data_IF_019024106864
#
_entry.id   IF_019024106864
#
_cell.length_a   1.000
_cell.length_b   1.000
_cell.length_c   1.000
_cell.angle_alpha   90.00
_cell.angle_beta   90.00
_cell.angle_gamma   90.00
#
_symmetry.space_group_name_H-M   'P 1'
#
loop_
_entity.id
_entity.type
_entity.pdbx_description
1 polymer ?
#
# COMPACT_ATOMS: atom_id res chain seq x y z
N UNK A 1 4.94 54.40 -4.95
CA UNK A 1 4.85 55.21 -3.67
C UNK A 1 3.68 54.50 -2.96
N UNK A 2 3.47 54.12 -2.04
CA UNK A 2 2.97 54.07 -0.97
C UNK A 2 3.43 52.78 0.15
N UNK A 3 4.31 53.03 1.01
CA UNK A 3 5.07 51.96 2.11
C UNK A 3 3.90 51.88 3.10
N UNK A 4 3.59 50.33 3.95
CA UNK A 4 2.89 50.83 5.13
C UNK A 4 4.05 50.12 5.77
N UNK A 5 4.49 50.35 7.01
CA UNK A 5 5.22 49.66 8.54
C UNK A 5 4.01 49.25 9.63
N UNK A 6 3.98 48.83 10.02
CA UNK A 6 3.61 48.40 11.62
C UNK A 6 4.13 46.88 12.24
N UNK A 7 5.19 46.70 12.66
CA UNK A 7 5.58 47.10 14.27
C UNK A 7 4.99 46.48 15.20
N UNK A 8 5.80 45.46 16.06
CA UNK A 8 5.66 45.36 17.93
C UNK A 8 4.20 44.70 18.41
N UNK A 9 5.35 43.74 19.05
CA UNK A 9 5.10 43.58 20.90
C UNK A 9 5.71 42.57 21.26
N UNK A 10 6.47 42.98 22.45
CA UNK A 10 7.26 41.33 22.99
C UNK A 10 6.15 40.89 24.15
N UNK A 11 6.32 39.98 24.89
CA UNK A 11 5.90 39.68 26.28
C UNK A 11 7.31 38.49 26.41
N UNK A 12 8.15 38.40 27.40
CA UNK A 12 8.79 37.88 28.31
C UNK A 12 8.32 37.47 29.41
N UNK A 13 8.31 35.87 29.82
CA UNK A 13 8.12 35.51 31.20
C UNK A 13 8.95 34.17 31.56
N UNK A 14 9.84 34.48 32.80
CA UNK A 14 10.73 33.82 33.04
C UNK A 14 9.57 33.06 34.65
N UNK A 15 10.21 32.05 34.70
CA UNK A 15 9.42 31.34 35.64
C UNK A 15 10.55 29.81 36.13
N UNK A 16 11.27 30.32 36.91
CA UNK A 16 12.33 29.73 37.96
C UNK A 16 12.16 28.21 38.26
N UNK A 17 13.39 27.38 38.59
CA UNK A 17 13.88 26.44 38.94
C UNK A 17 13.20 26.07 40.44
N UNK A 18 12.78 24.72 40.84
CA UNK A 18 13.67 24.27 41.96
C UNK A 18 13.94 22.52 41.77
N UNK A 19 15.31 21.97 42.72
CA UNK A 19 15.52 20.57 43.06
C UNK A 19 15.21 20.52 43.84
N UNK A 20 14.35 19.33 43.99
CA UNK A 20 13.98 18.20 45.33
C UNK A 20 14.95 17.08 45.13
N UNK A 21 15.89 17.28 46.33
CA UNK A 21 16.66 15.92 46.58
C UNK A 21 16.18 15.24 47.75
N UNK A 22 15.39 14.11 47.58
CA UNK A 22 15.17 13.29 48.70
C UNK A 22 16.21 12.04 48.74
N UNK A 23 17.75 11.69 49.49
CA UNK A 23 18.01 10.73 50.07
C UNK A 23 17.44 9.91 51.05
N UNK A 24 16.81 8.83 50.88
CA UNK A 24 15.96 7.71 51.79
C UNK A 24 16.95 6.54 51.81
N UNK A 25 17.70 6.35 52.57
CA UNK A 25 18.54 4.91 52.75
C UNK A 25 17.36 3.89 53.58
N UNK A 26 16.85 2.57 53.55
CA UNK A 26 16.35 1.82 53.83
C UNK A 26 16.42 0.94 53.38
N UNK A 27 17.13 -0.26 53.79
CA UNK A 27 17.38 -1.64 53.76
C UNK A 27 16.28 -2.39 53.97
N UNK A 28 16.02 -3.48 53.60
CA UNK A 28 14.88 -5.06 53.60
C UNK A 28 14.69 -5.34 53.20
N UNK A 29 15.51 -6.63 52.90
CA UNK A 29 15.58 -7.46 51.94
C UNK A 29 14.15 -8.41 53.04
N UNK A 30 13.08 -8.40 51.86
CA UNK A 30 12.61 -9.54 52.12
C UNK A 30 11.45 -9.87 50.69
N UNK A 31 12.35 -10.83 50.32
CA UNK A 31 11.22 -12.09 49.59
C UNK A 31 9.98 -12.25 49.27
N UNK A 32 9.08 -11.24 48.81
CA UNK A 32 7.67 -11.98 48.36
C UNK A 32 7.75 -11.98 46.46
N UNK A 33 7.51 -12.78 46.32
CA UNK A 33 7.40 -12.79 44.79
C UNK A 33 5.85 -12.38 44.65
N UNK A 34 6.06 -10.93 43.83
CA UNK A 34 5.51 -10.43 42.55
C UNK A 34 5.86 -10.41 41.59
N UNK A 35 5.58 -11.91 40.75
CA UNK A 35 4.97 -11.89 39.47
C UNK A 35 3.95 -11.00 38.79
N UNK A 36 4.50 -9.58 38.88
CA UNK A 36 4.01 -8.85 37.89
C UNK A 36 4.48 -8.92 36.68
N UNK A 37 2.93 -9.70 36.28
CA UNK A 37 3.07 -9.83 34.99
C UNK A 37 2.72 -8.02 34.61
N UNK A 38 4.13 -7.57 34.10
CA UNK A 38 4.15 -6.43 33.15
C UNK A 38 2.96 -6.60 32.11
N UNK A 39 2.78 -5.42 32.42
CA UNK A 39 1.36 -5.15 31.17
C UNK A 39 2.36 -5.62 29.56
N UNK A 40 1.44 -6.65 28.77
CA UNK A 40 2.54 -6.40 27.59
C UNK A 40 2.51 -5.93 27.00
N UNK A 41 3.58 -4.94 26.81
CA UNK A 41 3.82 -3.24 26.19
C UNK A 41 3.49 -3.94 24.75
N UNK A 42 2.03 -3.89 24.18
CA UNK A 42 1.72 -4.20 23.07
C UNK A 42 1.68 -3.37 21.87
N UNK A 43 2.96 -3.45 21.38
CA UNK A 43 3.90 -2.57 20.23
C UNK A 43 3.24 -2.87 19.27
N UNK A 44 2.22 -1.09 19.53
CA UNK A 44 1.62 -1.07 18.23
C UNK A 44 2.14 -0.80 16.76
N UNK A 45 1.82 -1.71 16.15
CA UNK A 45 1.93 -2.06 14.61
C UNK A 45 2.71 -1.59 14.16
N UNK A 46 3.71 -1.02 13.94
CA UNK A 46 4.40 0.07 13.09
C UNK A 46 4.30 0.02 11.49
N UNK A 47 3.91 1.08 10.78
CA UNK A 47 2.92 0.44 9.12
C UNK A 47 4.45 0.57 8.44
N UNK A 48 5.62 0.65 9.16
CA UNK A 48 6.89 0.34 7.84
C UNK A 48 7.56 -0.93 8.01
N UNK A 49 6.95 -1.55 9.37
CA UNK A 49 7.55 -3.13 9.55
C UNK A 49 6.33 -3.67 8.69
N UNK A 50 7.32 -4.29 7.49
CA UNK A 50 6.68 -4.98 6.60
C UNK A 50 5.62 -6.16 7.17
N UNK A 51 6.08 -6.86 8.17
CA UNK A 51 5.66 -7.44 9.28
C UNK A 51 3.41 -7.17 9.46
N UNK A 52 3.43 -6.03 9.99
CA UNK A 52 2.41 -5.37 10.02
C UNK A 52 1.45 -5.00 8.73
N UNK A 53 1.73 -5.45 7.81
CA UNK A 53 0.67 -5.09 6.40
C UNK A 53 0.27 -6.45 6.74
N UNK A 54 1.10 -7.73 6.47
CA UNK A 54 0.33 -8.85 6.97
C UNK A 54 -0.49 -9.48 8.08
N UNK A 55 -0.16 -8.76 9.16
CA UNK A 55 -1.95 -8.84 10.31
C UNK A 55 -2.66 -8.50 10.01
N UNK A 56 -2.46 -7.34 9.50
CA UNK A 56 -4.34 -6.44 8.76
C UNK A 56 -4.23 -6.69 7.51
N UNK A 57 -3.67 -7.69 7.03
CA UNK A 57 -4.05 -8.04 5.70
C UNK A 57 -3.30 -7.25 4.28
N UNK A 58 -3.03 -7.46 3.23
CA UNK A 58 -2.09 -6.80 2.32
C UNK A 58 -2.25 -7.26 0.84
N UNK A 59 -2.46 -6.43 0.02
CA UNK A 59 -2.81 -5.98 -1.06
C UNK A 59 -1.44 -5.85 -1.85
N UNK A 60 -1.27 -7.05 -3.16
CA UNK A 60 -0.39 -6.33 -3.53
C UNK A 60 -0.27 -6.18 -5.61
N UNK A 61 0.15 -5.80 -6.20
CA UNK A 61 -0.79 -5.57 -7.53
C UNK A 61 0.45 -4.76 -8.76
N UNK A 62 1.10 -6.15 -9.36
CA UNK A 62 1.71 -5.45 -10.26
C UNK A 62 1.30 -5.78 -11.73
N UNK A 63 2.02 -5.27 -12.72
CA UNK A 63 1.23 -4.23 -13.90
C UNK A 63 2.76 -3.97 -15.12
N UNK A 64 2.58 -4.15 -16.09
CA UNK A 64 3.39 -4.25 -17.20
C UNK A 64 2.82 -4.53 -18.69
N UNK A 65 3.85 -3.53 -19.66
CA UNK A 65 3.27 -4.12 -21.04
C UNK A 65 4.43 -5.00 -21.64
N UNK A 66 4.57 -5.80 -21.95
CA UNK A 66 5.15 -6.77 -22.85
C UNK A 66 6.90 -5.97 -23.44
N UNK A 67 6.25 -4.89 -23.95
CA UNK A 67 7.36 -4.26 -24.48
C UNK A 67 9.19 -3.79 -23.42
N UNK A 68 10.44 -4.28 -23.41
CA UNK A 68 11.52 -3.99 -22.57
C UNK A 68 11.86 -2.53 -22.58
N UNK A 69 10.79 -1.64 -22.62
CA UNK A 69 10.99 -0.39 -21.82
C UNK A 69 9.99 0.25 -20.85
N UNK A 70 9.48 0.94 -20.85
CA UNK A 70 8.94 2.07 -19.42
C UNK A 70 7.30 1.69 -19.75
N UNK A 71 6.94 1.24 -18.78
CA UNK A 71 5.50 0.44 -18.76
C UNK A 71 4.32 1.95 -20.19
N UNK A 72 4.15 1.37 -20.82
CA UNK A 72 2.89 2.28 -21.90
C UNK A 72 1.94 2.02 -21.20
N UNK A 73 1.30 1.16 -20.20
CA UNK A 73 0.70 1.41 -19.39
C UNK A 73 0.49 1.98 -18.38
N UNK A 74 -0.50 2.75 -17.44
CA UNK A 74 -0.53 2.93 -15.99
C UNK A 74 -1.46 2.23 -15.47
N UNK A 75 -1.43 1.97 -14.12
CA UNK A 75 -3.17 1.51 -13.28
C UNK A 75 -3.45 2.45 -12.77
N UNK A 76 -4.92 2.48 -12.33
CA UNK A 76 -5.52 3.22 -11.51
C UNK A 76 -6.55 2.58 -10.87
N UNK A 77 -6.11 2.37 -9.19
CA UNK A 77 -6.73 1.55 -8.42
C UNK A 77 -7.70 2.03 -7.68
N UNK A 78 -9.21 1.61 -7.61
CA UNK A 78 -10.09 2.51 -7.06
C UNK A 78 -10.68 1.60 -5.80
N UNK A 79 -10.30 1.82 -4.45
CA UNK A 79 -11.40 0.93 -3.32
C UNK A 79 -12.66 1.11 -2.94
N UNK A 80 -13.14 -0.05 -2.14
CA UNK A 80 -14.57 0.09 -2.24
C UNK A 80 -15.34 1.03 -1.65
N UNK A 81 -14.87 1.86 -1.30
CA UNK A 81 -14.92 3.62 -1.08
C UNK A 81 -14.70 4.94 -1.99
N UNK A 82 -14.74 4.42 -2.65
CA UNK A 82 -13.96 5.37 -4.17
C UNK A 82 -12.57 6.27 -3.84
N UNK A 83 -11.93 5.53 -3.17
CA UNK A 83 -10.68 6.31 -2.95
C UNK A 83 -9.75 5.85 -4.15
N UNK A 84 -8.40 6.81 -4.53
CA UNK A 84 -7.44 6.33 -5.51
C UNK A 84 -6.59 6.12 -5.33
N UNK A 85 -5.37 5.42 -6.38
CA UNK A 85 -4.20 4.71 -5.96
C UNK A 85 -3.59 4.92 -7.18
N UNK A 86 -2.49 5.07 -8.07
CA UNK A 86 -1.91 5.03 -9.18
C UNK A 86 -1.74 6.12 -9.68
N UNK A 87 -1.25 5.98 -11.36
CA UNK A 87 -0.93 6.94 -11.76
C UNK A 87 -1.37 6.85 -13.59
N UNK A 88 -1.90 8.21 -14.28
CA UNK A 88 -2.51 7.69 -15.72
C UNK A 88 -1.12 8.12 -16.76
N UNK A 89 -0.49 7.16 -17.63
CA UNK A 89 0.67 7.53 -18.41
C UNK A 89 0.01 8.71 -19.27
N UNK A 90 -1.34 8.70 -19.56
CA UNK A 90 -1.52 9.86 -20.63
C UNK A 90 -1.30 11.01 -20.15
N UNK A 91 -1.45 11.10 -19.34
CA UNK A 91 -1.46 12.76 -18.29
C UNK A 91 -0.92 12.99 -17.05
N UNK A 92 -0.78 14.12 -16.47
CA UNK A 92 -0.53 14.54 -15.71
C UNK A 92 -0.56 13.95 -14.04
N UNK A 93 -1.70 13.38 -13.94
CA UNK A 93 -2.33 12.70 -13.10
C UNK A 93 -1.95 11.85 -12.44
N UNK A 94 -1.42 11.90 -11.05
CA UNK A 94 -1.32 10.82 -10.21
C UNK A 94 -2.07 10.82 -8.86
N UNK A 95 -2.86 10.02 -8.47
CA UNK A 95 -3.46 9.89 -7.45
C UNK A 95 -3.05 9.19 -5.90
N UNK A 96 -2.91 9.92 -4.95
CA UNK A 96 -2.62 9.30 -3.46
C UNK A 96 -3.55 9.09 -2.36
N UNK A 97 -4.96 8.80 -2.34
CA UNK A 97 -5.96 8.43 -1.56
C UNK A 97 -5.79 7.52 -0.41
N UNK A 98 -5.51 6.84 -1.07
CA UNK A 98 -5.45 5.41 0.28
C UNK A 98 -4.79 5.42 0.99
N UNK A 99 -4.93 5.67 2.01
CA UNK A 99 -4.05 5.20 3.54
C UNK A 99 -3.31 4.00 3.56
N UNK A 100 -2.01 3.62 3.75
CA UNK A 100 -1.35 2.71 4.37
C UNK A 100 -1.19 2.07 2.85
N UNK A 101 -1.11 2.82 1.62
CA UNK A 101 -0.73 2.42 0.09
C UNK A 101 0.32 3.50 -0.34
N UNK A 102 1.09 2.35 -1.43
CA UNK A 102 2.25 2.96 -2.58
C UNK A 102 2.39 2.86 -3.52
N UNK A 103 2.71 3.48 -4.09
CA UNK A 103 2.78 2.58 -6.02
C UNK A 103 4.04 3.66 -6.40
N UNK A 104 4.72 2.50 -7.03
CA UNK A 104 5.92 2.92 -7.38
C UNK A 104 6.37 2.29 -9.16
N UNK A 105 7.45 2.30 -9.82
CA UNK A 105 7.69 1.27 -11.14
C UNK A 105 9.35 1.27 -10.52
N UNK A 106 9.08 -0.66 -10.52
CA UNK A 106 10.60 -0.95 -10.68
C UNK A 106 11.21 -1.09 -11.67
N UNK A 107 11.64 -0.31 -12.18
CA UNK A 107 13.02 -0.57 -13.36
C UNK A 107 14.11 -1.56 -13.00
N UNK A 108 14.13 -2.78 -14.00
CA UNK A 108 15.60 -3.28 -13.58
C UNK A 108 16.58 -2.41 -14.21
N UNK A 109 17.66 -2.64 -13.77
CA UNK A 109 18.82 -1.96 -14.45
C UNK A 109 18.92 -2.84 -15.90
N UNK A 110 19.79 -1.55 -16.64
CA UNK A 110 20.38 -1.64 -18.35
C UNK A 110 20.86 -3.63 -18.13
N UNK A 111 20.53 -4.30 -19.55
CA UNK A 111 21.26 -5.56 -19.57
C UNK A 111 22.56 -5.35 -19.84
N UNK A 112 23.48 -6.25 -20.07
CA UNK A 112 24.72 -6.63 -20.34
C UNK A 112 25.23 -5.60 -21.57
N UNK A 113 24.36 -5.50 -22.31
CA UNK A 113 24.37 -4.66 -23.72
C UNK A 113 24.10 -3.06 -23.38
N UNK A 114 23.29 -2.83 -22.22
CA UNK A 114 22.98 -1.56 -21.83
C UNK A 114 22.07 -0.91 -22.68
N UNK A 115 20.93 -2.16 -22.78
CA UNK A 115 19.32 -1.73 -23.08
C UNK A 115 18.41 -1.84 -22.08
N UNK A 116 17.54 -0.63 -21.62
CA UNK A 116 16.70 -0.60 -20.81
C UNK A 116 16.10 -2.24 -20.68
N UNK A 117 15.77 -2.53 -19.42
CA UNK A 117 15.07 -4.08 -19.37
C UNK A 117 13.56 -2.85 -18.85
N UNK A 118 12.43 -4.30 -18.80
CA UNK A 118 11.37 -4.08 -18.82
C UNK A 118 11.21 -3.59 -17.41
N UNK A 119 10.06 -2.56 -17.16
CA UNK A 119 9.54 -1.67 -15.68
C UNK A 119 8.20 -2.50 -15.59
N UNK A 120 8.19 -2.67 -13.67
CA UNK A 120 6.83 -3.48 -13.83
C UNK A 120 6.55 -2.42 -12.62
N UNK A 121 5.20 -2.09 -12.98
CA UNK A 121 4.61 -0.97 -11.78
C UNK A 121 4.22 -1.18 -11.04
N UNK A 122 3.90 -1.50 -9.45
CA UNK A 122 3.69 -2.20 -8.38
C UNK A 122 2.79 -1.31 -7.51
N UNK A 123 1.77 -1.15 -6.92
CA UNK A 123 0.61 -0.83 -6.07
C UNK A 123 0.57 -2.19 -4.86
N UNK A 124 0.91 -1.48 -3.57
CA UNK A 124 1.00 -2.18 -2.48
C UNK A 124 -0.23 -1.25 -1.47
N UNK A 125 -1.16 -2.35 -0.84
CA UNK A 125 -1.86 -1.79 -0.32
C UNK A 125 -2.07 -2.45 1.42
N UNK A 126 -1.54 -1.78 2.18
CA UNK A 126 -2.05 -2.49 3.86
C UNK A 126 -3.03 -2.65 4.62
N UNK A 127 -3.48 -3.76 4.57
CA UNK A 127 -4.87 -3.53 6.06
C UNK A 127 -6.05 -2.93 4.90
N UNK A 128 -5.64 -3.72 3.43
CA UNK A 128 -7.16 -3.28 2.22
C UNK A 128 -8.53 -3.60 2.80
N UNK A 129 -9.76 -2.47 2.33
CA UNK A 129 -11.22 -3.43 2.78
C UNK A 129 -11.37 -4.45 2.08
N UNK A 130 -12.72 -5.08 2.86
CA UNK A 130 -12.96 -6.22 2.06
C UNK A 130 -14.28 -5.71 1.32
N UNK A 131 -13.96 -6.04 -0.50
CA UNK A 131 -14.78 -5.72 -1.08
C UNK A 131 -14.73 -5.81 -2.52
N UNK A 132 -14.90 -4.97 -3.49
CA UNK A 132 -14.54 -4.80 -5.19
C UNK A 132 -13.60 -3.97 -5.50
N UNK A 133 -12.66 -3.94 -6.06
CA UNK A 133 -11.89 -2.95 -6.23
C UNK A 133 -11.64 -2.73 -7.70
N UNK A 134 -11.70 -1.27 -8.05
CA UNK A 134 -11.95 -1.24 -9.41
C UNK A 134 -10.32 -0.97 -10.14
N UNK A 135 -10.02 -1.67 -11.34
CA UNK A 135 -8.78 -1.46 -11.80
C UNK A 135 -8.66 -0.65 -12.78
N UNK A 136 -8.33 0.49 -13.37
CA UNK A 136 -8.66 0.82 -14.57
C UNK A 136 -7.35 1.27 -15.15
N UNK A 137 -6.79 0.18 -16.52
CA UNK A 137 -5.91 0.56 -16.84
C UNK A 137 -5.82 1.01 -17.84
N UNK A 138 -4.75 2.05 -18.35
CA UNK A 138 -5.08 3.50 -19.12
C UNK A 138 -3.39 2.64 -19.68
N UNK A 139 -3.96 2.94 -21.29
CA UNK A 139 -2.42 2.80 -22.31
C UNK A 139 -2.58 4.74 -22.77
N UNK A 140 -0.82 4.83 -22.93
CA UNK A 140 -0.37 5.42 -23.81
C UNK A 140 0.00 5.48 -24.83
N UNK A 141 0.21 3.58 -25.55
CA UNK A 141 0.32 3.26 -26.89
C UNK A 141 -0.27 1.74 -26.69
N UNK A 142 -0.54 2.04 -27.75
CA UNK A 142 -0.98 0.59 -28.46
C UNK A 142 -0.31 -0.62 -28.11
N UNK A 143 -0.72 -1.37 -27.38
CA UNK A 143 0.14 -2.70 -26.25
C UNK A 143 -0.67 -3.70 -25.69
N UNK A 144 -0.22 -4.98 -25.24
CA UNK A 144 -0.41 -5.54 -24.22
C UNK A 144 0.27 -5.60 -23.16
N UNK A 145 -0.70 -5.67 -22.13
CA UNK A 145 -0.33 -5.88 -20.45
C UNK A 145 -0.72 -7.04 -19.75
N UNK A 146 0.38 -6.39 -19.11
CA UNK A 146 -0.48 -8.17 -17.39
C UNK A 146 -0.96 -7.10 -16.24
N UNK A 147 -1.62 -7.90 -15.53
CA UNK A 147 -1.89 -7.78 -14.56
C UNK A 147 -1.23 -9.21 -13.29
N UNK A 148 -0.71 -9.14 -12.23
CA UNK A 148 -0.46 -9.63 -11.18
C UNK A 148 -0.77 -9.40 -10.02
N UNK A 149 -1.88 -10.08 -9.57
CA UNK A 149 -2.39 -9.95 -7.91
C UNK A 149 -2.24 -11.01 -7.14
N UNK A 150 -1.44 -10.26 -6.24
CA UNK A 150 -1.31 -11.25 -4.93
C UNK A 150 -2.01 -10.50 -3.70
N UNK A 151 -2.73 -11.55 -3.00
CA UNK A 151 -3.31 -10.61 -2.04
C UNK A 151 -3.11 -12.05 -0.74
N UNK A 152 -3.00 -11.23 0.18
CA UNK A 152 -3.41 -12.12 1.80
C UNK A 152 -4.07 -11.62 2.94
N UNK A 153 -4.90 -12.39 3.51
CA UNK A 153 -6.12 -11.71 4.14
C UNK A 153 -5.82 -11.59 6.05
N UNK A 154 -6.18 -10.39 6.55
CA UNK A 154 -5.93 -10.28 7.91
C UNK A 154 -5.58 -11.72 8.71
N UNK A 155 -4.64 -11.62 9.39
CA UNK A 155 -4.10 -12.27 10.40
C UNK A 155 -5.42 -12.56 11.53
N UNK A 156 -6.01 -13.71 11.82
CA UNK A 156 -7.28 -14.19 12.74
C UNK A 156 -6.69 -15.40 13.87
N UNK A 157 -6.65 -15.09 15.18
CA UNK A 157 -6.40 -15.66 15.81
C UNK A 157 -7.81 -16.21 16.75
N UNK A 158 -7.74 -17.76 16.67
CA UNK A 158 -8.22 -18.80 17.54
C UNK A 158 -8.03 -19.70 18.14
N UNK A 159 -8.77 -20.70 18.35
CA UNK A 159 -8.53 -21.86 19.82
C UNK A 159 -7.07 -22.58 18.77
N UNK A 160 -7.03 -22.68 17.68
CA UNK A 160 -5.77 -23.72 17.01
C UNK A 160 -4.65 -23.05 16.22
N UNK A 161 -4.94 -21.33 16.70
CA UNK A 161 -3.65 -20.35 16.53
C UNK A 161 -3.61 -19.35 15.44
N UNK A 162 -3.43 -19.21 14.78
CA UNK A 162 -3.09 -17.87 13.60
C UNK A 162 -3.55 -18.66 12.40
N UNK A 163 -4.68 -17.71 11.80
CA UNK A 163 -4.82 -18.51 10.50
C UNK A 163 -4.53 -16.88 9.58
N UNK A 164 -4.05 -17.02 8.28
CA UNK A 164 -4.07 -16.38 6.67
C UNK A 164 -4.54 -17.30 5.84
N UNK A 165 -4.90 -16.36 4.85
CA UNK A 165 -5.16 -17.19 3.12
C UNK A 165 -4.31 -15.98 2.67
N UNK A 166 -3.24 -17.01 1.82
CA UNK A 166 -2.49 -16.49 1.09
C UNK A 166 -3.24 -16.24 -0.58
N UNK A 167 -3.18 -15.97 -1.83
CA UNK A 167 -4.03 -15.88 -2.67
C UNK A 167 -3.46 -14.77 -4.02
N UNK A 168 -2.91 -15.61 -5.28
CA UNK A 168 -2.86 -15.28 -6.43
C UNK A 168 -3.66 -15.37 -7.33
N UNK A 169 -4.11 -14.33 -8.35
CA UNK A 169 -4.73 -14.29 -9.64
C UNK A 169 -4.19 -13.06 -10.40
N UNK A 170 -3.90 -13.76 -12.01
CA UNK A 170 -3.44 -12.85 -12.96
C UNK A 170 -4.14 -12.92 -14.24
N UNK A 171 -3.68 -11.88 -14.74
CA UNK A 171 -4.38 -11.29 -16.28
C UNK A 171 -3.59 -11.06 -17.64
N UNK A 172 -3.48 -11.72 -18.71
CA UNK A 172 -2.24 -12.05 -19.37
C UNK A 172 -2.99 -11.32 -20.75
N UNK A 173 -1.63 -10.77 -21.35
CA UNK A 173 -1.99 -10.62 -22.76
C UNK A 173 -3.42 -9.98 -23.41
N UNK A 174 -3.23 -8.99 -22.34
CA UNK A 174 -4.56 -8.11 -22.36
C UNK A 174 -4.00 -7.12 -22.94
N UNK A 175 -4.59 -7.31 -24.88
CA UNK A 175 -4.66 -5.82 -25.92
C UNK A 175 -5.74 -4.62 -24.80
N UNK A 176 -4.37 -3.75 -25.18
CA UNK A 176 -5.10 -2.01 -24.94
C UNK A 176 -4.66 -1.34 -26.18
N UNK A 177 -5.42 -0.37 -26.43
CA UNK A 177 -5.46 0.67 -27.39
C UNK A 177 -4.94 1.94 -27.16
N UNK A 178 -4.17 2.79 -27.58
CA UNK A 178 -3.70 4.12 -27.08
C UNK A 178 -4.97 4.73 -26.99
N UNK A 179 -4.99 5.28 -25.62
CA UNK A 179 -5.60 6.56 -25.51
C UNK A 179 -7.14 5.51 -24.59
N UNK A 180 -7.09 4.21 -24.90
CA UNK A 180 -8.39 3.47 -24.06
C UNK A 180 -7.75 3.24 -22.32
N UNK A 181 -8.85 2.57 -22.65
CA UNK A 181 -9.17 2.05 -20.90
C UNK A 181 -9.64 1.00 -20.95
N UNK A 182 -9.19 -0.19 -20.14
CA UNK A 182 -9.41 -1.51 -19.59
C UNK A 182 -10.31 -1.23 -18.08
N UNK A 183 -11.19 -2.24 -18.23
CA UNK A 183 -11.72 -1.87 -16.38
C UNK A 183 -11.89 -3.60 -16.05
N UNK A 184 -11.06 -3.52 -15.22
CA UNK A 184 -11.38 -5.08 -14.71
C UNK A 184 -11.78 -4.76 -12.94
N UNK A 185 -12.28 -5.92 -12.18
CA UNK A 185 -12.76 -5.99 -10.94
C UNK A 185 -12.09 -6.74 -10.28
N UNK A 186 -11.40 -6.16 -8.95
CA UNK A 186 -10.61 -7.42 -8.44
C UNK A 186 -11.45 -7.49 -6.69
N UNK A 187 -12.13 -8.72 -6.59
CA UNK A 187 -12.56 -9.46 -5.21
C UNK A 187 -12.08 -9.53 -4.46
N UNK A 188 -11.81 -8.79 -3.05
CA UNK A 188 -10.75 -8.96 -2.11
C UNK A 188 -11.84 -9.05 -0.84
N UNK A 189 -11.27 -10.25 0.04
CA UNK A 189 -11.74 -10.01 1.75
C UNK A 189 -10.26 -10.35 2.29
N UNK A 190 -10.68 -9.49 3.42
CA UNK A 190 -9.94 -9.58 4.41
C UNK A 190 -9.93 -11.00 5.40
N UNK A 191 -11.48 -11.26 5.35
CA UNK A 191 -11.46 -12.81 6.02
C UNK A 191 -10.78 -14.09 5.61
N UNK A 192 -9.95 -14.88 6.51
CA UNK A 192 -9.55 -15.82 5.88
C UNK A 192 -10.45 -16.92 5.90
N UNK A 193 -9.72 -17.86 4.42
CA UNK A 193 -10.82 -18.66 3.63
C UNK A 193 -11.25 -18.35 2.15
N UNK A 194 -10.57 -17.09 1.89
CA UNK A 194 -11.55 -16.01 0.84
C UNK A 194 -10.35 -15.99 -0.27
N UNK A 195 -10.53 -16.44 -1.31
CA UNK A 195 -9.49 -16.38 -2.85
C UNK A 195 -9.80 -14.95 -3.07
N UNK A 196 -8.80 -14.56 -3.42
CA UNK A 196 -8.46 -12.83 -4.12
C UNK A 196 -9.55 -13.41 -5.89
N UNK A 197 -10.35 -12.60 -6.52
CA UNK A 197 -10.46 -13.14 -7.90
C UNK A 197 -10.48 -11.61 -8.82
N UNK A 198 -10.13 -12.08 -10.08
CA UNK A 198 -10.14 -10.81 -11.08
C UNK A 198 -10.77 -11.11 -12.07
N UNK A 199 -11.91 -10.34 -12.85
CA UNK A 199 -12.95 -10.37 -13.51
C UNK A 199 -12.70 -8.81 -14.82
N UNK A 200 -12.35 -9.39 -16.12
CA UNK A 200 -12.76 -8.42 -17.12
C UNK A 200 -14.21 -7.21 -16.52
N UNK A 201 -14.21 -5.99 -16.98
CA UNK A 201 -15.59 -5.37 -17.20
C UNK A 201 -15.69 -6.36 -18.70
N UNK A 202 -17.41 -6.61 -19.00
CA UNK A 202 -18.37 -7.27 -19.79
C UNK A 202 -17.48 -6.39 -21.31
N UNK A 203 -16.86 -5.00 -21.06
CA UNK A 203 -16.58 -4.48 -22.12
C UNK A 203 -15.07 -4.84 -22.56
N UNK A 204 -14.37 -5.60 -22.31
CA UNK A 204 -12.97 -5.39 -22.21
C UNK A 204 -13.14 -6.70 -23.37
N UNK A 205 -12.28 -6.11 -24.90
CA UNK A 205 -12.50 -7.07 -25.36
C UNK A 205 -11.15 -8.24 -25.17
N UNK A 206 -11.56 -9.83 -24.55
CA UNK A 206 -10.82 -10.62 -24.46
C UNK A 206 -10.45 -10.94 -25.72
N UNK A 207 -8.84 -11.51 -26.23
CA UNK A 207 -8.44 -11.56 -26.86
C UNK A 207 -8.84 -13.37 -27.28
N UNK A 208 -9.74 -13.81 -28.18
CA UNK A 208 -10.25 -15.01 -28.32
C UNK A 208 -8.51 -15.65 -28.76
N UNK A 209 -8.03 -17.01 -27.92
CA UNK A 209 -7.27 -17.93 -28.38
C UNK A 209 -7.32 -18.77 -29.62
N UNK A 210 -6.67 -18.24 -30.61
CA UNK A 210 -6.60 -19.28 -31.78
C UNK A 210 -5.39 -20.11 -31.38
#
# INVERSE_FOLDING_TARGET
MRLWRNRLLLAAMWLWLWPVTVSGNGRSADEFASRHHAPDVRDESDPKDTRSCYAMGQLEISYGSQENQSPTVGLLVTDPRGRRIGYDPAGPNAWQELPLAQAFLDCADQDANGQPQACTGWIQICGPLSGTYKLEVVASENSEYSIEVSAVSRQKRDENGFHTTESRVNARNLAIRKGSQNKLFLEYSREPGSKVALTPSENTPLAEKQ
#
